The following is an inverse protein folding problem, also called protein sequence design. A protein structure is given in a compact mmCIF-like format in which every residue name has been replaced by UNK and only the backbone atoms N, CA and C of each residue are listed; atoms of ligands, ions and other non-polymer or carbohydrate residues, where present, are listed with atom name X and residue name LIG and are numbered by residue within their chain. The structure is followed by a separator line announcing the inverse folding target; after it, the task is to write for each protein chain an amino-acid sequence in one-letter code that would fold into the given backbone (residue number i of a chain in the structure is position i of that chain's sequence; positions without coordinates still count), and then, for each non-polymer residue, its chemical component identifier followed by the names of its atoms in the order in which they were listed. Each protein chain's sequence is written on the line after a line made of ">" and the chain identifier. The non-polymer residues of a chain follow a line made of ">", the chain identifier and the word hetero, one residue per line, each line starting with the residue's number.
data_IF_652715784933
#
_entry.id   IF_652715784933
#
_cell.length_a   1.000
_cell.length_b   1.000
_cell.length_c   1.000
_cell.angle_alpha   90.00
_cell.angle_beta   90.00
_cell.angle_gamma   90.00
#
_symmetry.space_group_name_H-M   'P 1'
#
loop_
_entity.id
_entity.type
_entity.pdbx_description
1 polymer ?
#
# COMPACT_ATOMS: atom_id res chain seq x y z
N UNK A 1 10.39 13.44 -6.16
CA UNK A 1 9.51 14.66 -5.10
C UNK A 1 9.29 13.72 -4.07
N UNK A 2 9.16 14.30 -3.05
CA UNK A 2 8.72 13.32 -1.85
C UNK A 2 7.19 12.51 -2.35
N UNK A 3 6.65 11.11 -1.35
CA UNK A 3 5.51 10.59 -2.19
C UNK A 3 5.11 10.72 -3.73
N UNK A 4 5.69 11.59 -4.67
CA UNK A 4 5.92 10.53 -5.85
C UNK A 4 5.71 9.23 -6.12
N UNK A 5 6.73 8.52 -5.72
CA UNK A 5 7.11 7.44 -5.52
C UNK A 5 6.71 6.32 -4.30
N UNK A 6 5.67 5.86 -3.79
CA UNK A 6 5.19 4.97 -3.05
C UNK A 6 5.56 3.58 -2.99
N UNK A 7 6.30 3.04 -2.13
CA UNK A 7 5.89 1.28 -1.83
C UNK A 7 4.17 0.78 -0.94
N UNK A 8 3.85 0.02 -1.30
CA UNK A 8 2.64 -0.90 -0.74
C UNK A 8 3.16 -1.90 0.21
N UNK A 9 2.39 -2.42 0.83
CA UNK A 9 2.67 -4.24 1.83
C UNK A 9 1.84 -3.96 3.03
N UNK A 10 1.59 -5.34 3.21
CA UNK A 10 0.66 -5.69 4.00
C UNK A 10 1.55 -6.48 5.29
N UNK A 11 1.55 -5.91 6.22
CA UNK A 11 1.70 -6.81 7.79
C UNK A 11 0.35 -7.53 8.26
N UNK A 12 0.65 -8.91 8.06
CA UNK A 12 -0.85 -9.65 8.40
C UNK A 12 0.15 -10.33 9.39
N UNK A 13 -0.96 -10.87 10.30
CA UNK A 13 -0.74 -12.28 11.18
C UNK A 13 -0.32 -11.57 12.63
N UNK A 14 -0.92 -10.25 13.11
CA UNK A 14 -0.98 -9.44 14.27
C UNK A 14 -1.61 -10.10 15.49
N UNK A 15 -0.92 -9.97 16.42
CA UNK A 15 -2.30 -9.77 17.61
C UNK A 15 -3.53 -8.84 17.34
N UNK A 16 -5.13 -8.94 17.51
CA UNK A 16 -5.98 -8.46 17.20
C UNK A 16 -5.92 -7.29 18.76
N UNK A 17 -5.86 -6.20 18.52
CA UNK A 17 -5.61 -5.36 19.14
C UNK A 17 -6.77 -4.33 18.95
N UNK A 18 -8.04 -3.98 19.71
CA UNK A 18 -9.46 -2.97 19.06
C UNK A 18 -9.64 -3.62 17.60
N UNK A 19 -9.83 -4.45 17.23
CA UNK A 19 -10.72 -5.33 16.71
C UNK A 19 -9.87 -5.36 14.95
N UNK A 20 -8.38 -4.80 15.59
CA UNK A 20 -7.66 -4.53 13.78
C UNK A 20 -6.65 -6.10 13.74
N UNK A 21 -6.34 -6.02 12.61
CA UNK A 21 -5.33 -7.37 12.67
C UNK A 21 -4.13 -7.48 11.84
N UNK A 22 -3.96 -6.64 10.98
CA UNK A 22 -3.52 -6.37 9.66
C UNK A 22 -2.82 -4.54 9.96
N UNK A 23 -1.77 -4.58 9.23
CA UNK A 23 -1.49 -3.04 8.96
C UNK A 23 -1.04 -2.91 7.18
N UNK A 24 -1.72 -2.09 6.68
CA UNK A 24 -1.40 -1.64 5.26
C UNK A 24 0.04 -0.46 5.69
N UNK A 25 0.85 -0.81 5.16
CA UNK A 25 1.82 0.11 5.01
C UNK A 25 2.66 0.64 3.74
N UNK A 26 2.63 2.11 3.81
CA UNK A 26 2.75 2.80 3.18
C UNK A 26 4.05 3.65 3.29
N UNK A 27 4.90 3.80 1.95
CA UNK A 27 6.26 4.02 2.14
C UNK A 27 6.57 4.81 1.00
N UNK A 28 6.77 6.10 1.53
CA UNK A 28 7.73 7.41 0.08
C UNK A 28 9.18 6.67 -0.03
N UNK A 29 9.15 6.22 -1.27
CA UNK A 29 10.21 5.49 -1.38
C UNK A 29 11.79 6.44 -1.82
N UNK A 30 11.71 7.79 -1.87
CA UNK A 30 12.58 9.08 -1.77
C UNK A 30 12.75 9.61 -0.68
N UNK A 31 12.01 9.76 0.81
CA UNK A 31 12.32 10.29 2.09
C UNK A 31 12.62 8.86 3.14
N UNK A 32 11.66 8.22 2.63
CA UNK A 32 11.49 6.91 3.74
C UNK A 32 10.79 7.02 5.24
N UNK A 33 9.89 8.26 4.52
CA UNK A 33 8.91 7.75 5.75
C UNK A 33 7.70 7.24 5.82
N UNK A 34 7.19 6.61 6.51
CA UNK A 34 6.10 5.62 6.36
C UNK A 34 4.79 6.28 7.29
N UNK A 35 3.85 5.99 6.28
CA UNK A 35 2.51 5.32 7.21
C UNK A 35 1.62 3.85 7.26
N UNK A 36 1.52 3.52 9.13
CA UNK A 36 0.54 2.49 9.13
C UNK A 36 -0.01 2.85 9.38
N UNK A 37 -1.17 2.25 8.66
CA UNK A 37 -2.77 2.28 8.85
C UNK A 37 -3.29 0.90 9.43
N UNK A 38 -3.67 0.64 10.33
CA UNK A 38 -4.14 -0.41 10.84
C UNK A 38 -5.84 -1.15 10.25
N UNK A 39 -6.19 -2.00 10.28
CA UNK A 39 -7.03 -2.45 9.27
C UNK A 39 -7.66 -3.66 10.13
N UNK A 40 -9.15 -3.87 10.34
CA UNK A 40 -9.74 -5.07 10.66
C UNK A 40 -9.47 -6.08 9.59
N UNK A 41 -9.41 -7.38 9.87
CA UNK A 41 -9.45 -8.82 8.75
C UNK A 41 -10.94 -8.83 9.52
N UNK A 42 -11.75 -9.77 8.50
CA UNK A 42 -11.19 -9.64 6.91
C UNK A 42 -10.79 -8.48 6.36
N UNK A 43 -10.58 -7.81 5.51
CA UNK A 43 -10.21 -6.23 4.67
C UNK A 43 -11.22 -6.49 3.44
N UNK A 44 -11.63 -6.10 2.67
CA UNK A 44 -11.50 -5.62 1.07
C UNK A 44 -10.78 -4.76 0.38
N UNK A 45 -11.06 -5.12 -1.26
CA UNK A 45 -10.47 -3.74 -1.93
C UNK A 45 -10.99 -2.55 -1.41
N UNK A 46 -12.26 -2.96 -1.37
CA UNK A 46 -12.80 -1.47 -1.52
C UNK A 46 -12.82 -0.38 0.30
N UNK A 47 -12.72 -1.64 1.34
CA UNK A 47 -11.92 -0.77 2.61
C UNK A 47 -10.51 -0.38 2.82
N UNK A 48 -10.03 -1.04 1.75
CA UNK A 48 -8.32 -0.84 1.50
C UNK A 48 -7.96 0.23 0.87
N UNK A 49 -8.97 0.76 0.10
CA UNK A 49 -9.11 1.58 -1.11
C UNK A 49 -9.44 2.99 -0.09
N UNK A 50 -10.54 2.78 0.49
CA UNK A 50 -10.82 3.96 1.64
C UNK A 50 -9.79 4.79 2.09
N UNK A 51 -9.13 3.56 2.73
CA UNK A 51 -8.40 4.10 3.74
C UNK A 51 -6.90 4.35 3.16
N UNK A 52 -6.73 4.26 2.20
CA UNK A 52 -5.68 4.65 1.53
C UNK A 52 -5.98 6.45 0.55
N UNK A 53 -6.98 6.24 0.44
CA UNK A 53 -7.27 7.73 0.03
C UNK A 53 -7.78 8.46 1.06
N UNK A 54 -8.12 8.25 2.20
CA UNK A 54 -8.30 9.08 3.52
C UNK A 54 -6.98 9.03 4.57
N UNK A 55 -6.04 8.63 4.45
CA UNK A 55 -4.88 8.49 4.88
C UNK A 55 -3.52 8.79 4.38
N UNK A 56 -3.61 8.75 2.54
CA UNK A 56 -2.38 8.91 2.30
C UNK A 56 -2.51 10.37 1.25
N UNK A 57 -3.88 9.53 0.04
CA UNK A 57 -3.98 10.83 -0.82
C UNK A 57 -4.36 12.31 -0.40
N UNK A 58 -5.22 11.87 1.00
CA UNK A 58 -6.08 13.32 1.86
C UNK A 58 -4.59 14.35 1.96
N UNK A 59 -3.56 13.97 2.16
CA UNK A 59 -2.21 14.03 2.97
C UNK A 59 -1.20 14.66 1.79
N UNK A 60 -1.21 13.70 1.06
CA UNK A 60 0.34 13.58 0.33
C UNK A 60 -0.17 13.95 -1.54
N UNK A 61 -1.69 13.94 -1.59
CA UNK A 61 -1.47 14.11 -2.77
C UNK A 61 -1.98 12.33 -3.69
N UNK A 62 -2.46 12.49 -4.58
CA UNK A 62 -2.26 11.11 -5.69
C UNK A 62 -0.44 10.80 -6.16
N UNK A 63 -0.29 10.13 -5.85
CA UNK A 63 1.29 9.45 -6.01
C UNK A 63 1.09 8.92 -7.84
N UNK A 64 2.50 9.04 -8.35
CA UNK A 64 2.77 9.08 -9.98
C UNK A 64 2.86 7.75 -9.79
N UNK A 65 3.54 7.06 -9.01
CA UNK A 65 3.68 5.46 -8.87
C UNK A 65 3.61 4.62 -7.68
N UNK A 66 3.24 3.78 -8.10
CA UNK A 66 3.55 2.91 -6.53
C UNK A 66 3.50 1.43 -7.15
N UNK A 67 5.18 0.86 -5.71
CA UNK A 67 5.07 -0.44 -5.76
C UNK A 67 4.48 -1.61 -5.04
N UNK A 68 3.60 -2.30 -5.29
CA UNK A 68 3.44 -3.32 -4.29
C UNK A 68 3.71 -4.46 -4.88
N UNK A 69 3.47 -5.22 -3.68
CA UNK A 69 3.59 -7.56 -3.80
C UNK A 69 2.21 -7.42 -4.37
N UNK A 70 2.20 -9.00 -4.93
CA UNK A 70 1.38 -9.36 -5.63
C UNK A 70 0.15 -9.44 -4.37
N UNK A 71 -0.26 -9.32 -3.38
CA UNK A 71 -1.16 -9.13 -2.67
C UNK A 71 -2.59 -9.31 -3.49
N UNK A 72 -3.68 -10.22 -3.49
CA UNK A 72 -4.99 -10.23 -3.91
C UNK A 72 -5.35 -8.72 -3.97
N UNK A 73 -5.35 -7.73 -2.79
CA UNK A 73 -6.31 -6.60 -3.08
C UNK A 73 -5.34 -5.61 -4.39
N UNK A 74 -3.76 -5.64 -4.19
CA UNK A 74 -3.10 -5.02 -5.07
C UNK A 74 -3.48 -5.62 -6.60
N UNK A 75 -3.32 -6.87 -6.49
CA UNK A 75 -3.84 -7.50 -7.98
C UNK A 75 -5.48 -7.72 -8.56
N UNK A 76 -6.20 -7.27 -8.09
CA UNK A 76 -7.54 -7.22 -8.03
C UNK A 76 -7.65 -6.06 -8.86
N UNK A 77 -8.79 -6.18 -9.78
CA UNK A 77 -9.90 -5.51 -11.21
C UNK A 77 -10.32 -4.15 -10.55
N UNK A 78 -11.09 -3.65 -9.30
CA UNK A 78 -10.90 -2.53 -9.05
C UNK A 78 -9.92 -2.01 -8.58
N UNK A 79 -9.02 -2.09 -7.78
CA UNK A 79 -7.77 -1.45 -7.37
C UNK A 79 -7.28 -1.31 -8.37
N UNK A 80 -6.78 -2.28 -9.85
CA UNK A 80 -6.23 -1.86 -10.71
C UNK A 80 -6.45 -0.57 -11.77
N UNK A 81 -8.40 -0.80 -11.63
CA UNK A 81 -8.72 0.02 -12.70
C UNK A 81 -9.35 1.70 -11.60
N UNK A 82 -9.06 1.56 -10.47
CA UNK A 82 -9.17 3.02 -9.29
C UNK A 82 -7.94 3.87 -9.25
N UNK A 83 -6.69 2.95 -9.94
CA UNK A 83 -5.48 3.35 -9.63
C UNK A 83 -4.92 4.30 -11.27
N UNK A 84 -5.39 3.25 -11.99
CA UNK A 84 -5.68 3.88 -13.42
C UNK A 84 -6.63 5.32 -13.92
N UNK A 85 -8.25 5.49 -13.16
CA UNK A 85 -8.39 6.52 -13.28
C UNK A 85 -7.83 7.32 -12.52
N UNK A 86 -7.26 7.56 -11.08
CA UNK A 86 -5.94 8.22 -10.52
C UNK A 86 -5.18 8.91 -10.99
N UNK A 87 -4.96 7.95 -12.16
CA UNK A 87 -3.35 8.78 -13.21
C UNK A 87 -2.26 8.41 -12.29
N UNK A 88 -2.44 6.91 -11.13
CA UNK A 88 -1.31 6.71 -11.08
C UNK A 88 -0.88 4.99 -11.35
N UNK A 89 0.87 4.96 -11.54
CA UNK A 89 1.24 3.89 -12.07
C UNK A 89 1.03 3.01 -11.32
N UNK A 90 0.74 1.61 -11.65
CA UNK A 90 0.84 0.70 -10.50
C UNK A 90 1.98 -0.48 -11.51
N UNK A 91 3.06 -0.85 -10.18
CA UNK A 91 3.98 -1.61 -10.61
C UNK A 91 4.41 -2.84 -9.82
N UNK A 92 3.82 -4.17 -10.07
CA UNK A 92 3.75 -5.18 -9.33
C UNK A 92 5.05 -5.67 -9.25
N UNK A 93 5.87 -5.50 -7.50
CA UNK A 93 6.96 -6.97 -7.29
C UNK A 93 7.24 -8.11 -7.34
N UNK A 94 8.17 -8.99 -7.90
CA UNK A 94 8.19 -10.64 -7.60
C UNK A 94 7.85 -11.15 -6.26
N UNK A 95 6.47 -11.49 -5.60
CA UNK A 95 6.38 -12.05 -4.66
C UNK A 95 7.26 -12.86 -4.30
N UNK A 96 7.92 -12.57 -3.39
CA UNK A 96 8.90 -13.15 -1.86
C UNK A 96 8.74 -12.15 -0.80
N UNK A 97 7.90 -12.84 0.29
CA UNK A 97 8.42 -12.53 1.58
C UNK A 97 9.17 -13.56 2.27
N UNK A 98 10.36 -13.26 2.98
CA UNK A 98 9.88 -12.98 4.52
C UNK A 98 10.88 -12.09 4.66
N UNK A 99 12.15 -11.35 3.91
CA UNK A 99 13.09 -10.50 4.91
C UNK A 99 13.66 -10.28 3.85
N UNK A 100 13.55 -10.18 2.34
CA UNK A 100 14.62 -10.10 1.28
C UNK A 100 14.19 -8.71 0.16
N UNK A 101 13.84 -7.48 0.66
CA UNK A 101 14.03 -5.77 -0.33
C UNK A 101 13.48 -4.70 1.20
N UNK A 102 14.37 -5.66 1.90
CA UNK A 102 15.16 -4.08 2.91
C UNK A 102 14.96 -2.79 1.58
N UNK A 103 14.35 -2.22 0.98
CA UNK A 103 14.35 -1.23 0.00
C UNK A 103 15.33 -0.97 -0.99
N UNK A 104 15.06 -1.49 -2.22
CA UNK A 104 16.54 -1.76 -3.45
C UNK A 104 16.59 -0.40 -3.77
N UNK A 105 17.37 0.42 -3.26
CA UNK A 105 18.45 1.67 -3.32
C UNK A 105 19.10 1.21 -4.92
N UNK A 106 18.10 1.54 -5.91
CA UNK A 106 18.54 2.03 -7.01
C UNK A 106 17.85 2.91 -7.77
#
# INVERSE_FOLDING_TARGET
>A
MVWANIGLDFVEALPKVGGKSVILMVVDRFSKYCHFIPLAHPYTTETVAQAFFSDIVRLHGIPQSMASDRDPVFTSKFWSELMRLSGAKLHMTSAFHPQSDAMPFH
#
